data_IF_080128895065
#
_entry.id   IF_080128895065
#
_cell.length_a   1.000
_cell.length_b   1.000
_cell.length_c   1.000
_cell.angle_alpha   90.00
_cell.angle_beta   90.00
_cell.angle_gamma   90.00
#
_symmetry.space_group_name_H-M   'P 1'
#
loop_
_entity.id
_entity.type
_entity.pdbx_description
1 polymer ?
#
# COMPACT_ATOMS: atom_id res chain seq x y z
N UNK A 1 10.79 -21.95 -19.16
CA UNK A 1 11.34 -22.48 -18.37
C UNK A 1 11.84 -21.14 -18.28
N UNK A 2 11.78 -21.65 -18.90
CA UNK A 2 12.21 -21.19 -18.19
C UNK A 2 12.29 -20.54 -18.29
N UNK A 3 12.06 -20.23 -17.94
CA UNK A 3 12.27 -20.20 -17.90
C UNK A 3 12.82 -19.49 -17.96
N UNK A 4 12.38 -19.35 -18.14
CA UNK A 4 12.93 -19.29 -17.93
C UNK A 4 13.08 -18.44 -17.83
N UNK A 5 12.85 -18.47 -18.09
CA UNK A 5 13.40 -16.96 -18.03
C UNK A 5 13.21 -17.25 -17.74
N UNK A 6 13.18 -16.47 -17.74
CA UNK A 6 12.92 -16.26 -17.09
C UNK A 6 13.15 -15.91 -16.79
N UNK A 7 12.52 -15.06 -17.13
CA UNK A 7 12.98 -14.93 -16.64
C UNK A 7 12.95 -14.71 -16.64
N UNK A 8 12.86 -13.76 -16.63
CA UNK A 8 12.84 -13.72 -16.43
C UNK A 8 12.82 -12.88 -16.47
N UNK A 9 12.94 -12.92 -15.76
CA UNK A 9 13.11 -12.59 -15.34
C UNK A 9 12.94 -11.40 -15.04
N UNK A 10 12.85 -11.51 -15.15
CA UNK A 10 12.98 -10.43 -14.63
C UNK A 10 12.43 -10.19 -14.27
N UNK A 11 11.58 -9.42 -14.46
CA UNK A 11 11.52 -8.96 -13.98
C UNK A 11 10.89 -9.60 -13.40
N UNK A 12 10.84 -9.39 -13.59
CA UNK A 12 9.65 -9.69 -12.76
C UNK A 12 9.35 -10.34 -11.92
N UNK A 13 9.41 -9.76 -12.17
CA UNK A 13 9.17 -10.57 -11.56
C UNK A 13 8.28 -11.34 -10.51
N UNK A 14 8.73 -11.85 -10.47
CA UNK A 14 7.18 -13.25 -9.97
C UNK A 14 7.28 -12.63 -8.21
N UNK A 15 7.80 -11.56 -7.90
CA UNK A 15 7.61 -11.19 -6.86
C UNK A 15 6.53 -9.80 -6.44
N UNK A 16 5.74 -9.88 -5.39
CA UNK A 16 4.57 -8.76 -5.22
C UNK A 16 5.71 -7.29 -5.38
N UNK A 17 4.71 -6.14 -5.90
CA UNK A 17 5.60 -5.05 -6.09
C UNK A 17 5.65 -4.78 -4.61
N UNK A 18 5.29 -4.87 -3.49
CA UNK A 18 5.22 -4.70 -2.05
C UNK A 18 6.37 -5.14 -1.41
N UNK A 19 6.77 -6.10 -2.21
CA UNK A 19 7.99 -6.69 -1.65
C UNK A 19 7.77 -8.19 -1.23
N UNK A 20 6.68 -8.80 -1.12
CA UNK A 20 5.93 -10.31 -0.88
C UNK A 20 6.60 -11.34 -2.24
N UNK A 21 6.82 -12.13 -1.66
CA UNK A 21 6.75 -13.50 -2.17
C UNK A 21 6.19 -13.97 -3.69
N UNK A 22 4.59 -13.13 -3.85
CA UNK A 22 4.39 -13.23 -5.12
C UNK A 22 2.63 -12.67 -5.00
N UNK A 23 2.59 -11.89 -6.00
CA UNK A 23 1.31 -11.44 -5.92
C UNK A 23 0.23 -11.84 -5.59
N UNK A 24 0.05 -13.03 -6.25
CA UNK A 24 -1.17 -14.01 -6.44
C UNK A 24 -1.41 -14.53 -4.77
N UNK A 25 -0.37 -14.73 -4.57
CA UNK A 25 -0.62 -15.29 -2.69
C UNK A 25 -0.31 -13.91 -2.10
N UNK A 26 0.13 -12.87 -2.18
CA UNK A 26 0.18 -11.46 -1.17
C UNK A 26 -0.81 -10.57 -1.61
N UNK A 27 -0.83 -9.51 -2.38
CA UNK A 27 -1.38 -8.25 -2.96
C UNK A 27 -2.90 -9.05 -3.32
N UNK A 28 -2.59 -9.59 -4.22
CA UNK A 28 -4.17 -10.35 -5.55
C UNK A 28 -4.76 -10.04 -4.97
N UNK A 29 -5.22 -10.94 -3.83
CA UNK A 29 -6.44 -11.50 -3.63
C UNK A 29 -7.33 -10.51 -3.01
N UNK A 30 -6.26 -9.34 -1.94
CA UNK A 30 -7.19 -8.47 -1.40
C UNK A 30 -7.13 -7.25 -2.69
N UNK A 31 -6.49 -6.96 -3.64
CA UNK A 31 -6.84 -5.95 -4.65
C UNK A 31 -7.86 -6.71 -5.41
N UNK A 32 -8.50 -7.92 -5.62
CA UNK A 32 -8.97 -8.70 -6.87
C UNK A 32 -10.57 -8.97 -5.66
N UNK A 33 -10.22 -8.32 -4.29
CA UNK A 33 -11.65 -8.48 -3.92
C UNK A 33 -12.16 -10.12 -3.51
N UNK A 34 -10.72 -10.86 -3.24
CA UNK A 34 -11.28 -12.38 -2.89
C UNK A 34 -10.96 -12.09 -1.25
N UNK A 35 -9.87 -11.65 -1.09
CA UNK A 35 -9.97 -11.29 0.68
C UNK A 35 -9.57 -10.00 1.20
N UNK A 36 -9.96 -9.91 2.19
CA UNK A 36 -10.04 -8.70 3.21
C UNK A 36 -8.46 -8.58 3.92
N UNK A 37 -7.75 -7.45 3.78
CA UNK A 37 -6.85 -7.68 4.85
C UNK A 37 -7.08 -7.59 6.09
N UNK A 38 -6.03 -8.18 7.01
CA UNK A 38 -6.78 -8.81 8.22
C UNK A 38 -5.98 -7.65 9.10
N UNK A 39 -4.72 -6.77 8.64
CA UNK A 39 -4.01 -6.50 9.46
C UNK A 39 -3.82 -4.79 8.73
N UNK A 40 -3.47 -3.66 9.72
CA UNK A 40 -3.28 -2.59 8.66
C UNK A 40 -2.19 -2.48 7.78
N UNK A 41 -0.71 -3.38 8.17
CA UNK A 41 0.11 -3.90 7.56
C UNK A 41 -0.43 -3.92 5.50
N UNK A 42 -1.21 -5.48 6.09
CA UNK A 42 -1.53 -5.94 4.78
C UNK A 42 -2.09 -4.72 3.95
N UNK A 43 -3.15 -4.35 4.51
CA UNK A 43 -3.79 -2.99 4.15
C UNK A 43 -2.73 -1.89 3.47
N UNK A 44 -2.06 -1.84 4.13
CA UNK A 44 -0.73 -0.54 3.22
C UNK A 44 -0.02 -1.22 2.60
N UNK A 45 0.27 -2.67 2.95
CA UNK A 45 1.16 -3.33 1.10
C UNK A 45 0.32 -3.22 0.13
N UNK A 46 -1.33 -3.67 0.38
CA UNK A 46 -1.82 -3.57 -1.04
C UNK A 46 -1.91 -2.40 -1.66
N UNK A 47 -2.15 -1.19 -0.83
CA UNK A 47 -2.57 -0.08 -1.53
C UNK A 47 -1.08 -0.01 -2.16
N UNK A 48 0.03 0.27 -2.08
CA UNK A 48 1.35 0.59 -2.31
C UNK A 48 1.49 -0.45 -3.77
N UNK A 49 0.81 -1.71 -3.90
CA UNK A 49 0.42 -2.56 -5.37
C UNK A 49 -0.41 -1.65 -5.84
N UNK A 50 -1.20 -1.27 -5.31
CA UNK A 50 -2.36 -0.97 -6.20
C UNK A 50 -2.05 0.50 -7.13
N UNK A 51 -1.35 1.19 -6.07
CA UNK A 51 -0.43 2.56 -7.12
C UNK A 51 0.00 2.58 -8.29
N UNK A 52 1.03 0.73 -8.22
CA UNK A 52 1.77 0.40 -8.85
C UNK A 52 1.02 0.32 -10.71
N UNK A 53 0.01 -0.24 -9.96
CA UNK A 53 -1.05 -0.93 -10.97
C UNK A 53 -2.26 -0.42 -11.26
N UNK A 54 -1.81 1.16 -10.99
CA UNK A 54 -2.38 2.55 -11.15
C UNK A 54 -4.21 1.82 -10.86
N UNK A 55 -4.49 1.32 -10.26
CA UNK A 55 -6.03 0.33 -9.54
C UNK A 55 -6.51 1.57 -8.56
N UNK A 56 -6.91 2.62 -9.19
CA UNK A 56 -7.44 3.55 -8.33
C UNK A 56 -8.78 3.91 -7.82
N UNK A 57 -9.79 2.52 -8.41
CA UNK A 57 -10.88 2.37 -7.53
C UNK A 57 -10.50 1.64 -6.27
N UNK A 58 -9.60 0.48 -6.45
CA UNK A 58 -9.37 -0.35 -4.97
C UNK A 58 -8.81 0.95 -3.75
N UNK A 59 -7.87 2.21 -4.37
CA UNK A 59 -7.49 3.02 -3.44
C UNK A 59 -8.66 3.73 -2.99
N UNK A 60 -9.33 4.33 -3.45
CA UNK A 60 -10.90 4.81 -3.30
C UNK A 60 -11.63 4.01 -2.64
N UNK A 61 -12.13 2.57 -2.38
CA UNK A 61 -12.90 1.93 -2.17
C UNK A 61 -11.76 1.79 -0.13
N UNK A 62 -10.63 1.29 -0.21
CA UNK A 62 -10.15 1.31 0.93
C UNK A 62 -9.73 2.61 1.85
N UNK A 63 -10.24 3.62 0.88
CA UNK A 63 -10.08 5.07 1.77
C UNK A 63 -11.12 5.54 2.87
N UNK A 64 -10.78 5.91 3.84
CA UNK A 64 -11.95 6.06 5.06
C UNK A 64 -12.44 7.06 4.66
N UNK A 65 -13.89 7.26 4.19
CA UNK A 65 -14.95 7.88 3.89
C UNK A 65 -14.55 9.69 4.47
N UNK A 66 -13.88 10.01 5.46
CA UNK A 66 -13.90 11.35 5.98
C UNK A 66 -12.89 12.01 5.43
N UNK A 67 -11.76 11.31 4.73
CA UNK A 67 -10.67 11.63 4.06
C UNK A 67 -10.55 11.54 2.87
N UNK A 68 -11.78 10.75 1.98
CA UNK A 68 -11.15 9.90 0.87
C UNK A 68 -11.63 11.60 -0.09
N UNK A 69 -10.70 11.69 -1.15
CA UNK A 69 -10.38 12.59 -2.12
C UNK A 69 -11.63 12.55 -2.84
N UNK A 70 -12.20 13.55 -3.50
CA UNK A 70 -12.91 13.50 -4.25
C UNK A 70 -13.08 13.84 -6.07
N UNK A 71 -11.66 14.04 -5.98
CA UNK A 71 -11.10 14.14 -7.19
C UNK A 71 -10.14 13.19 -7.49
N UNK A 72 -9.80 12.97 -8.74
CA UNK A 72 -9.17 11.44 -8.98
C UNK A 72 -7.61 11.71 -8.91
N UNK A 73 -6.87 10.84 -8.55
CA UNK A 73 -5.77 10.51 -7.16
C UNK A 73 -4.28 9.99 -8.05
N UNK A 74 -4.79 9.43 -9.27
CA UNK A 74 -4.28 8.41 -10.30
C UNK A 74 -3.83 9.53 -11.57
N UNK A 75 -3.09 10.31 -12.24
CA UNK A 75 -2.32 11.07 -13.06
C UNK A 75 -1.76 10.41 -13.62
N UNK A 76 -2.57 9.73 -15.30
CA UNK A 76 -2.07 8.66 -16.17
C UNK A 76 -0.78 9.45 -17.18
N UNK A 77 -1.07 10.67 -17.39
CA UNK A 77 0.00 11.75 -18.04
C UNK A 77 1.13 11.53 -17.04
N UNK A 78 1.54 11.46 -15.83
CA UNK A 78 2.71 11.72 -14.96
C UNK A 78 3.45 10.24 -15.05
N UNK A 79 4.69 10.07 -15.45
CA UNK A 79 5.60 8.81 -15.50
C UNK A 79 6.50 8.29 -14.18
N UNK A 80 5.35 7.41 -13.43
CA UNK A 80 5.78 6.71 -12.22
C UNK A 80 6.22 5.75 -12.18
N UNK A 81 7.70 5.51 -12.03
CA UNK A 81 8.09 4.39 -11.28
C UNK A 81 8.24 4.02 -9.95
N UNK A 82 7.61 3.30 -9.72
CA UNK A 82 7.80 2.28 -7.98
C UNK A 82 9.03 1.12 -8.13
N UNK A 83 9.62 1.87 -6.87
CA UNK A 83 10.90 1.09 -7.20
C UNK A 83 10.95 0.64 -5.91
N UNK A 84 10.54 0.50 -4.75
CA UNK A 84 10.47 -0.44 -3.78
C UNK A 84 9.59 0.17 -2.89
N UNK A 85 9.63 -0.63 -1.21
CA UNK A 85 8.64 0.11 -0.13
C UNK A 85 9.67 -1.09 0.62
N UNK A 86 10.11 -0.15 1.47
CA UNK A 86 9.99 -0.70 3.30
C UNK A 86 9.25 -0.37 4.59
N UNK A 87 9.06 -1.05 4.60
CA UNK A 87 8.33 -0.90 6.34
C UNK A 87 9.24 -0.89 7.54
N UNK A 88 8.88 -0.18 8.55
CA UNK A 88 10.33 0.88 9.05
C UNK A 88 9.49 0.22 10.74
N UNK A 89 10.01 0.28 11.85
CA UNK A 89 9.57 0.38 12.99
C UNK A 89 10.30 1.00 13.98
N UNK A 90 10.00 2.24 14.05
CA UNK A 90 10.82 3.37 14.71
C UNK A 90 10.35 3.96 15.81
N UNK A 91 10.66 4.77 16.74
CA UNK A 91 10.30 4.82 18.14
C UNK A 91 8.94 5.58 18.13
N UNK A 92 8.77 6.52 17.18
CA UNK A 92 7.61 7.41 16.85
C UNK A 92 6.38 6.24 16.71
N UNK A 93 6.44 5.23 15.53
CA UNK A 93 5.42 4.67 15.82
C UNK A 93 4.82 3.70 16.80
N UNK A 94 6.10 3.11 17.34
CA UNK A 94 5.47 2.17 18.65
C UNK A 94 4.96 3.51 19.48
N UNK A 95 5.06 4.27 19.99
CA UNK A 95 4.70 5.55 20.03
C UNK A 95 3.13 5.81 19.92
N UNK A 96 2.89 5.89 19.00
CA UNK A 96 1.19 6.01 18.22
C UNK A 96 0.68 4.74 18.29
N UNK A 97 1.22 3.42 18.38
CA UNK A 97 0.91 2.10 18.28
C UNK A 97 -0.21 1.89 19.85
N UNK A 98 1.07 1.98 20.68
CA UNK A 98 0.92 2.21 21.90
C UNK A 98 -0.19 3.27 22.62
N UNK A 99 -0.71 4.51 21.91
CA UNK A 99 -1.84 5.15 22.12
C UNK A 99 -2.86 4.48 21.51
N UNK A 100 -2.85 4.23 20.30
CA UNK A 100 -3.99 4.01 19.49
C UNK A 100 -5.47 3.31 19.87
N UNK A 101 -6.68 3.52 19.56
CA UNK A 101 -7.77 3.07 19.87
C UNK A 101 -7.96 1.87 19.29
N UNK A 102 -8.65 0.84 20.06
CA UNK A 102 -9.06 -0.29 19.75
C UNK A 102 -8.89 -1.02 18.26
N UNK A 103 -10.02 -0.12 17.72
CA UNK A 103 -9.63 -0.05 16.03
C UNK A 103 -8.87 0.83 15.18
N UNK A 104 -7.65 1.14 15.78
CA UNK A 104 -7.15 1.61 15.40
C UNK A 104 -5.73 1.48 15.00
N UNK A 105 -4.83 1.63 14.17
CA UNK A 105 -3.25 1.16 14.01
C UNK A 105 -2.51 2.16 13.19
N UNK A 106 -1.41 2.10 12.78
CA UNK A 106 -0.50 2.53 12.49
C UNK A 106 0.12 2.00 11.84
N UNK A 107 1.45 2.51 10.88
CA UNK A 107 2.18 1.85 10.13
C UNK A 107 2.91 2.68 9.18
N UNK A 108 4.42 2.53 9.58
CA UNK A 108 5.06 3.32 8.83
C UNK A 108 6.25 3.01 8.29
N UNK A 109 6.47 3.57 6.94
CA UNK A 109 7.08 3.20 5.30
C UNK A 109 7.66 4.03 4.23
N UNK A 110 8.50 3.47 4.25
CA UNK A 110 9.38 4.52 3.12
C UNK A 110 9.25 3.85 1.82
N UNK A 111 8.46 4.33 0.71
CA UNK A 111 8.52 4.14 -0.91
C UNK A 111 9.20 5.43 -1.49
N UNK A 112 10.24 4.06 -2.55
CA UNK A 112 11.11 5.03 -3.53
C UNK A 112 10.81 4.60 -4.79
N UNK A 113 10.57 5.89 -5.63
CA UNK A 113 10.05 6.00 -7.10
C UNK A 113 10.96 6.80 -7.40
N UNK A 114 10.56 7.24 -8.96
CA UNK A 114 10.91 8.12 -9.96
C UNK A 114 10.07 8.76 -10.18
N UNK A 115 9.73 9.91 -10.35
CA UNK A 115 8.72 10.71 -11.07
C UNK A 115 9.46 11.31 -12.39
N UNK A 116 8.96 11.00 -13.38
CA UNK A 116 9.41 11.94 -14.66
C UNK A 116 10.89 11.56 -14.99
N UNK A 117 11.09 10.83 -14.69
CA UNK A 117 12.78 10.48 -14.31
C UNK A 117 13.90 10.40 -13.04
N UNK A 118 12.97 11.10 -12.33
CA UNK A 118 13.63 11.79 -10.76
C UNK A 118 13.41 11.42 -10.13
N UNK A 119 14.55 10.32 -9.11
CA UNK A 119 14.30 9.58 -7.87
C UNK A 119 13.69 10.36 -6.73
N UNK A 120 13.10 9.78 -5.74
CA UNK A 120 12.21 10.34 -5.06
C UNK A 120 12.12 9.64 -3.41
N UNK A 121 12.07 9.69 -2.64
CA UNK A 121 11.50 9.04 -1.27
C UNK A 121 10.18 9.72 -1.01
N UNK A 122 9.36 8.54 -0.40
CA UNK A 122 8.02 8.80 0.53
C UNK A 122 8.47 8.69 1.44
N UNK A 123 8.21 9.10 2.52
CA UNK A 123 8.21 8.41 3.78
C UNK A 123 6.99 8.79 4.79
N UNK A 124 6.54 7.96 5.16
CA UNK A 124 4.87 8.30 5.73
C UNK A 124 5.02 7.28 6.89
N UNK A 125 3.93 7.77 7.96
CA UNK A 125 3.23 7.21 8.93
C UNK A 125 2.41 7.29 8.93
N UNK A 126 1.34 6.28 8.45
CA UNK A 126 0.09 6.06 8.16
C UNK A 126 -0.64 5.59 9.08
N UNK A 127 -2.19 6.35 9.47
CA UNK A 127 -2.99 6.03 10.21
C UNK A 127 -4.65 5.24 9.84
N UNK A 128 -4.97 4.33 10.49
CA UNK A 128 -5.98 3.23 9.60
C UNK A 128 -7.21 3.36 10.86
N UNK A 129 -7.67 2.98 10.58
CA UNK A 129 -9.23 2.48 11.51
C UNK A 129 -9.78 1.33 10.46
N UNK A 130 -10.23 0.45 11.75
CA UNK A 130 -11.23 -0.44 11.45
C UNK A 130 -12.45 -0.59 11.78
N UNK A 131 -13.29 -0.77 10.69
CA UNK A 131 -14.66 -0.25 10.91
C UNK A 131 -15.30 -1.20 9.81
N UNK A 132 -16.76 -1.24 9.93
CA UNK A 132 -17.62 -1.72 9.25
C UNK A 132 -17.76 -1.19 7.50
N UNK A 133 -17.61 -2.20 6.60
CA UNK A 133 -17.76 -2.20 5.63
C UNK A 133 -18.33 -3.59 4.51
N UNK A 134 -18.08 -3.32 3.10
CA UNK A 134 -17.90 -4.39 2.47
C UNK A 134 -17.78 -5.44 2.76
N UNK A 135 -18.43 -6.53 2.79
CA UNK A 135 -17.77 -8.09 3.05
C UNK A 135 -17.54 -7.99 4.88
N UNK A 136 -17.27 -6.77 5.44
CA UNK A 136 -17.77 -7.37 6.84
C UNK A 136 -16.64 -6.34 7.52
N UNK A 137 -16.16 -6.97 8.69
CA UNK A 137 -15.44 -5.15 9.04
C UNK A 137 -14.11 -5.56 8.72
N UNK A 138 -13.43 -4.58 8.07
CA UNK A 138 -12.48 -4.18 7.40
C UNK A 138 -11.23 -2.75 7.90
N UNK A 139 -10.30 -3.05 7.50
CA UNK A 139 -9.18 -1.70 7.41
C UNK A 139 -9.18 -0.94 6.71
N UNK A 140 -9.45 0.62 6.79
CA UNK A 140 -9.17 1.80 5.92
C UNK A 140 -8.49 3.17 6.34
N UNK A 141 -7.41 3.34 5.29
CA UNK A 141 -6.37 4.43 5.24
C UNK A 141 -7.22 5.17 5.56
N UNK A 142 -6.79 6.27 6.71
CA UNK A 142 -7.49 7.52 6.94
C UNK A 142 -6.79 8.90 6.43
N UNK A 143 -5.03 9.07 6.99
CA UNK A 143 -4.42 10.21 6.46
C UNK A 143 -2.66 9.18 7.19
N UNK A 144 -1.95 10.44 6.77
CA UNK A 144 -0.73 10.17 7.23
C UNK A 144 -0.01 11.69 8.03
N UNK A 145 1.18 10.88 8.39
CA UNK A 145 2.22 12.06 8.75
C UNK A 145 3.60 11.72 8.25
N UNK A 146 4.29 12.64 7.32
CA UNK A 146 5.50 12.19 6.62
C UNK A 146 6.61 13.03 7.59
N UNK A 147 6.97 12.13 8.00
CA UNK A 147 8.51 12.56 8.60
C UNK A 147 9.55 12.80 8.24
N UNK A 148 10.49 13.59 8.43
CA UNK A 148 11.95 13.91 7.77
C UNK A 148 12.60 12.48 8.04
#
# INVERSE_FOLDING_TARGET
>A
MADNGGMSKSKTPAGCPCGGPSFETCCGPFIEGKALPETAEQLMRSRYSAYTLRDEAYLLSTWHETTRPAEPIINLDEKLQWLGLEVKSALRLRQRKAEARPNEDFVEFVARLRVNGRGQRLHELSRFLREPGEGGLRWFYVDGEFPE
#
